data_IF_334117222212
#
_entry.id   IF_334117222212
#
_cell.length_a   1.000
_cell.length_b   1.000
_cell.length_c   1.000
_cell.angle_alpha   90.00
_cell.angle_beta   90.00
_cell.angle_gamma   90.00
#
_symmetry.space_group_name_H-M   'P 1'
#
loop_
_entity.id
_entity.type
_entity.pdbx_description
1 polymer ?
#
# COMPACT_ATOMS: atom_id res chain seq x y z
N UNK A 1 9.29 3.82 35.40
CA UNK A 1 8.71 4.79 34.64
C UNK A 1 8.68 4.38 32.81
N UNK A 2 7.57 3.90 32.37
CA UNK A 2 7.07 3.23 31.70
C UNK A 2 7.18 4.18 30.00
N UNK A 3 8.50 3.75 29.23
CA UNK A 3 8.70 4.44 28.38
C UNK A 3 7.52 4.39 26.88
N UNK A 4 7.17 5.37 26.58
CA UNK A 4 5.93 5.78 25.90
C UNK A 4 6.92 5.47 24.54
N UNK A 5 6.60 4.21 23.98
CA UNK A 5 7.26 4.14 22.55
C UNK A 5 6.10 4.56 21.53
N UNK A 6 6.65 5.83 21.34
CA UNK A 6 5.45 6.55 20.26
C UNK A 6 6.60 7.35 19.08
N UNK A 7 6.39 7.93 18.11
CA UNK A 7 6.70 8.98 17.16
C UNK A 7 6.17 10.14 17.93
N UNK A 8 7.50 10.94 18.03
CA UNK A 8 7.43 12.45 18.15
C UNK A 8 6.48 13.51 17.33
N UNK A 9 5.01 14.06 18.17
CA UNK A 9 4.55 14.83 17.89
C UNK A 9 4.42 16.00 18.12
N UNK A 10 4.73 17.25 16.79
CA UNK A 10 5.49 18.25 17.00
C UNK A 10 4.06 19.47 16.54
N UNK A 11 4.62 20.55 17.10
CA UNK A 11 3.62 21.52 17.03
C UNK A 11 2.00 21.32 17.37
N UNK A 12 1.60 21.82 16.40
CA UNK A 12 -0.24 21.89 16.33
C UNK A 12 -0.65 20.44 17.08
N UNK A 13 0.24 19.57 16.23
CA UNK A 13 -0.16 18.11 16.42
C UNK A 13 0.49 17.77 17.91
N UNK A 14 0.77 18.02 18.66
CA UNK A 14 1.07 17.76 19.99
C UNK A 14 -0.24 17.61 20.82
N UNK A 15 -1.09 18.48 20.49
CA UNK A 15 -2.94 18.16 21.12
C UNK A 15 -3.07 17.12 19.88
N UNK A 16 -3.45 15.35 20.14
CA UNK A 16 -4.09 14.76 19.95
C UNK A 16 -5.63 15.15 19.21
N UNK A 17 -6.18 15.94 20.08
CA UNK A 17 -7.52 16.21 19.77
C UNK A 17 -7.86 17.15 18.49
N UNK A 18 -6.82 18.03 18.33
CA UNK A 18 -6.68 19.28 17.22
C UNK A 18 -6.59 18.42 15.76
N UNK A 19 -6.55 16.81 15.68
CA UNK A 19 -6.07 16.49 14.60
C UNK A 19 -7.86 15.14 13.93
N UNK A 20 -7.82 15.67 13.24
CA UNK A 20 -9.21 14.59 12.41
C UNK A 20 -8.40 14.07 11.21
N UNK A 21 -8.64 12.55 11.37
CA UNK A 21 -8.07 11.37 10.07
C UNK A 21 -9.14 12.26 8.59
N UNK A 22 -9.54 13.35 8.56
CA UNK A 22 -10.66 13.21 7.07
C UNK A 22 -9.61 13.27 6.00
N UNK A 23 -8.49 13.56 5.98
CA UNK A 23 -7.35 14.06 4.99
C UNK A 23 -6.06 13.38 5.38
N UNK A 24 -6.75 12.02 6.23
CA UNK A 24 -5.28 10.87 6.51
C UNK A 24 -5.13 10.52 5.39
N UNK A 25 -4.03 10.08 4.65
CA UNK A 25 -3.59 9.64 3.71
C UNK A 25 -3.35 7.90 3.63
N UNK A 26 -3.23 7.52 5.27
CA UNK A 26 -3.73 5.95 5.59
C UNK A 26 -4.93 5.78 5.30
N UNK A 27 -5.92 6.25 5.56
CA UNK A 27 -7.52 6.35 5.59
C UNK A 27 -7.54 6.13 4.23
N UNK A 28 -7.20 6.96 3.12
CA UNK A 28 -7.79 6.91 1.69
C UNK A 28 -6.84 6.23 1.11
N UNK A 29 -5.59 5.56 1.31
CA UNK A 29 -5.34 4.39 0.55
C UNK A 29 -5.88 2.92 0.94
N UNK A 30 -6.39 2.96 2.47
CA UNK A 30 -7.40 1.61 2.99
C UNK A 30 -9.05 1.81 2.39
N UNK A 31 -9.39 3.16 1.99
CA UNK A 31 -10.78 3.02 0.81
C UNK A 31 -10.41 1.91 -0.21
N UNK A 32 -9.35 2.46 -0.80
CA UNK A 32 -8.66 1.67 -2.24
C UNK A 32 -8.07 -0.10 -1.77
N UNK A 33 -7.02 -0.13 -1.09
CA UNK A 33 -6.47 -2.05 -1.20
C UNK A 33 -6.98 -2.09 0.31
N UNK A 34 -7.78 -1.36 1.96
CA UNK A 34 -8.46 -2.13 2.52
C UNK A 34 -8.94 -3.83 3.00
N UNK A 35 -8.74 -4.13 1.97
CA UNK A 35 -9.89 -5.22 1.82
C UNK A 35 -8.68 -6.44 1.44
N UNK A 36 -8.53 -7.78 2.47
CA UNK A 36 -7.69 -8.77 2.06
C UNK A 36 -7.69 -9.10 0.83
N UNK A 37 -8.73 -9.52 0.01
CA UNK A 37 -8.83 -9.66 -1.47
C UNK A 37 -8.01 -8.65 -2.31
N UNK A 38 -7.95 -7.39 -2.12
CA UNK A 38 -6.78 -6.25 -2.69
C UNK A 38 -5.50 -6.63 -2.36
N UNK A 39 -5.16 -6.75 -1.16
CA UNK A 39 -3.49 -6.65 -1.04
C UNK A 39 -3.52 -8.19 -1.13
N UNK A 40 -4.45 -9.16 -1.83
CA UNK A 40 -3.88 -10.69 -1.92
C UNK A 40 -3.79 -10.65 -3.35
N UNK A 41 -4.75 -9.77 -4.37
CA UNK A 41 -4.90 -9.63 -5.62
C UNK A 41 -2.90 -8.90 -5.69
N UNK A 42 -2.75 -7.95 -5.80
CA UNK A 42 -1.60 -7.27 -5.74
C UNK A 42 -0.44 -7.78 -5.15
N UNK A 43 -0.20 -8.45 -4.70
CA UNK A 43 0.47 -9.82 -3.94
C UNK A 43 0.63 -10.34 -5.09
N UNK A 44 0.09 -10.79 -5.55
CA UNK A 44 -0.07 -11.80 -6.84
C UNK A 44 0.25 -11.10 -8.18
N UNK A 45 0.22 -10.05 -8.49
CA UNK A 45 0.75 -9.31 -9.19
C UNK A 45 1.80 -9.04 -9.30
N UNK A 46 2.41 -8.86 -7.91
CA UNK A 46 3.83 -8.80 -7.87
C UNK A 46 4.75 -10.09 -8.58
N UNK A 47 3.75 -11.12 -8.06
CA UNK A 47 4.63 -12.52 -8.32
C UNK A 47 4.59 -12.97 -9.79
N UNK A 48 3.54 -11.82 -10.65
CA UNK A 48 3.67 -11.88 -12.20
C UNK A 48 2.14 -12.95 -13.05
N UNK A 49 0.99 -13.12 -11.31
CA UNK A 49 -0.17 -13.44 -12.20
C UNK A 49 -0.14 -12.52 -13.26
N UNK A 50 -1.08 -12.73 -14.08
CA UNK A 50 -1.66 -11.76 -15.05
C UNK A 50 -3.43 -11.98 -15.41
N UNK A 51 -3.69 -13.29 -15.58
CA UNK A 51 -4.71 -13.51 -15.58
C UNK A 51 -5.45 -13.69 -15.01
N UNK A 52 -7.15 -14.10 -15.29
CA UNK A 52 -8.24 -13.67 -14.46
C UNK A 52 -8.15 -14.40 -13.84
N UNK A 53 -8.41 -15.79 -14.20
CA UNK A 53 -8.27 -17.63 -13.60
C UNK A 53 -7.70 -17.49 -12.36
N UNK A 54 -6.08 -17.07 -12.40
CA UNK A 54 -4.98 -16.96 -12.17
C UNK A 54 -5.26 -16.04 -10.69
N UNK A 55 -5.69 -15.09 -11.01
CA UNK A 55 -5.90 -14.41 -9.65
C UNK A 55 -6.94 -14.80 -8.72
N UNK A 56 -8.15 -15.75 -9.25
CA UNK A 56 -9.02 -16.21 -8.63
C UNK A 56 -8.28 -17.67 -7.89
N UNK A 57 -7.96 -18.08 -8.58
CA UNK A 57 -7.60 -19.78 -8.01
C UNK A 57 -6.36 -18.70 -6.87
N UNK A 58 -5.69 -18.57 -7.13
CA UNK A 58 -4.62 -18.06 -6.48
C UNK A 58 -4.71 -17.06 -5.04
N UNK A 59 -5.48 -16.46 -4.99
CA UNK A 59 -6.06 -15.82 -3.55
C UNK A 59 -7.25 -16.65 -3.01
N UNK A 60 -7.61 -17.47 -3.75
CA UNK A 60 -8.82 -18.77 -3.13
C UNK A 60 -10.20 -17.92 -2.79
N UNK A 61 -10.53 -17.11 -3.77
CA UNK A 61 -11.90 -16.44 -3.81
C UNK A 61 -12.57 -16.59 -4.91
N UNK A 62 -13.78 -16.20 -4.69
CA UNK A 62 -15.01 -16.63 -5.77
C UNK A 62 -14.96 -15.61 -7.01
N UNK A 63 -15.07 -16.18 -8.37
CA UNK A 63 -14.44 -15.27 -9.89
C UNK A 63 -15.80 -13.81 -9.17
N UNK A 64 -16.88 -13.83 -9.18
CA UNK A 64 -17.33 -12.65 -9.15
C UNK A 64 -16.56 -11.54 -7.81
N UNK A 65 -15.83 -12.23 -7.15
CA UNK A 65 -15.25 -11.62 -5.87
C UNK A 65 -14.19 -10.92 -6.97
N UNK A 66 -13.57 -12.26 -7.63
CA UNK A 66 -12.50 -11.61 -8.14
C UNK A 66 -12.24 -10.41 -9.27
N UNK A 67 -13.35 -10.76 -9.94
CA UNK A 67 -13.97 -9.55 -11.22
C UNK A 67 -14.28 -8.25 -10.17
N UNK A 68 -14.90 -8.28 -8.99
CA UNK A 68 -15.36 -6.97 -8.43
C UNK A 68 -13.87 -6.24 -8.11
N UNK A 69 -12.80 -6.98 -7.57
CA UNK A 69 -11.37 -6.45 -7.31
C UNK A 69 -10.80 -6.20 -8.06
N UNK A 70 -10.77 -6.52 -8.87
CA UNK A 70 -9.67 -6.13 -10.23
C UNK A 70 -10.19 -5.52 -11.00
N UNK A 71 -11.69 -5.14 -11.49
CA UNK A 71 -12.12 -4.08 -11.79
C UNK A 71 -11.71 -2.98 -10.81
N UNK A 72 -12.62 -2.72 -9.78
CA UNK A 72 -12.09 -2.14 -8.73
C UNK A 72 -10.30 -1.42 -8.64
N UNK A 73 -9.66 -1.81 -8.65
CA UNK A 73 -8.14 -1.72 -8.52
C UNK A 73 -7.73 -1.33 -9.72
N UNK A 74 -8.27 -2.04 -10.92
CA UNK A 74 -8.20 -0.66 -12.25
C UNK A 74 -8.52 0.41 -12.80
N UNK A 75 -9.95 0.79 -12.00
CA UNK A 75 -10.52 1.55 -12.31
C UNK A 75 -9.66 2.92 -11.11
N UNK A 76 -9.06 2.52 -10.07
CA UNK A 76 -8.14 2.94 -9.31
C UNK A 76 -6.82 3.42 -9.85
N UNK A 77 -6.39 2.98 -11.00
CA UNK A 77 -5.05 2.78 -11.36
C UNK A 77 -4.51 2.57 -10.97
N UNK A 78 -4.00 1.29 -10.35
CA UNK A 78 -2.91 0.16 -9.75
C UNK A 78 -2.92 -0.72 -10.96
N UNK A 79 -4.01 -1.34 -11.42
CA UNK A 79 -3.75 -2.32 -12.80
C UNK A 79 -4.63 -1.64 -13.73
N UNK A 80 -3.70 -2.20 -14.65
CA UNK A 80 -4.24 -1.55 -16.12
C UNK A 80 -4.36 -2.92 -16.87
N UNK A 81 -6.15 -2.98 -17.71
CA UNK A 81 -5.99 -3.65 -18.91
C UNK A 81 -4.96 -3.92 -20.11
N UNK A 82 -4.21 -5.00 -20.70
CA UNK A 82 -3.70 -5.19 -22.04
C UNK A 82 -4.54 -6.34 -22.43
N UNK A 83 -4.59 -5.81 -24.09
CA UNK A 83 -4.97 -7.27 -24.45
C UNK A 83 -4.18 -8.53 -25.03
N UNK A 84 -4.19 -9.60 -25.33
CA UNK A 84 -3.75 -10.66 -25.55
C UNK A 84 -4.80 -11.26 -26.48
N UNK A 85 -3.26 -11.78 -27.15
CA UNK A 85 -4.43 -12.82 -28.22
C UNK A 85 -3.72 -14.03 -28.04
N UNK A 86 -3.88 -15.09 -28.19
CA UNK A 86 -3.54 -16.68 -28.86
C UNK A 86 -3.69 -17.15 -29.65
N UNK A 87 -2.79 -17.69 -30.56
CA UNK A 87 -3.31 -18.00 -31.83
C UNK A 87 -4.57 -18.60 -31.84
N UNK A 88 -5.49 -18.83 -32.61
CA UNK A 88 -6.75 -19.09 -33.03
C UNK A 88 -8.04 -18.81 -32.05
N UNK A 89 -7.49 -18.10 -31.29
CA UNK A 89 -8.48 -17.55 -29.62
C UNK A 89 -9.05 -16.25 -30.24
N UNK A 90 -10.64 -15.73 -29.29
CA UNK A 90 -10.49 -14.26 -29.19
C UNK A 90 -9.71 -13.89 -28.19
N UNK A 91 -9.70 -12.59 -28.48
CA UNK A 91 -8.68 -11.65 -27.88
C UNK A 91 -9.28 -11.77 -26.28
N UNK A 92 -8.48 -11.49 -25.13
CA UNK A 92 -8.85 -11.57 -24.18
C UNK A 92 -7.75 -10.47 -23.41
N UNK A 93 -8.22 -9.91 -22.24
CA UNK A 93 -7.47 -9.01 -21.41
C UNK A 93 -6.40 -10.00 -19.99
N UNK A 94 -5.06 -9.38 -20.34
CA UNK A 94 -4.63 -9.18 -18.46
C UNK A 94 -4.43 -7.98 -18.16
N UNK A 95 -3.97 -8.45 -16.77
CA UNK A 95 -3.88 -7.43 -15.95
C UNK A 95 -2.11 -7.05 -15.46
N UNK A 96 -2.22 -6.00 -15.68
CA UNK A 96 -0.59 -5.92 -15.16
C UNK A 96 -0.51 -4.56 -14.29
N UNK A 97 0.66 -4.66 -13.33
CA UNK A 97 0.71 -3.61 -12.35
C UNK A 97 1.26 -2.21 -13.25
N UNK A 98 0.71 -0.83 -12.94
CA UNK A 98 0.63 0.76 -13.20
C UNK A 98 2.17 0.85 -12.85
N UNK A 99 2.23 1.98 -12.99
CA UNK A 99 3.70 2.54 -11.65
C UNK A 99 2.88 2.55 -10.87
N UNK A 100 1.81 3.47 -10.48
CA UNK A 100 0.85 3.43 -8.99
C UNK A 100 1.05 2.48 -8.28
N UNK A 101 0.71 1.47 -8.91
CA UNK A 101 0.83 -0.56 -8.26
C UNK A 101 2.04 -0.88 -7.69
N UNK A 102 2.92 -0.43 -8.72
CA UNK A 102 4.07 -0.93 -8.25
C UNK A 102 4.96 -0.07 -7.40
N UNK A 103 4.58 1.28 -7.37
CA UNK A 103 5.12 1.91 -6.27
C UNK A 103 4.41 1.60 -4.67
N UNK A 104 3.39 0.99 -4.73
CA UNK A 104 2.70 0.07 -3.46
C UNK A 104 3.69 -0.90 -3.23
N UNK A 105 4.36 -1.46 -4.09
CA UNK A 105 4.92 -2.68 -2.96
C UNK A 105 6.01 -2.53 -1.99
N UNK A 106 6.15 -1.71 -1.39
CA UNK A 106 7.32 -1.23 0.02
C UNK A 106 6.11 -1.48 0.89
N UNK A 107 5.02 -1.23 0.96
CA UNK A 107 3.51 -1.39 2.10
C UNK A 107 3.51 -2.99 1.63
N UNK A 108 3.05 -3.64 0.68
CA UNK A 108 2.50 -4.91 0.50
C UNK A 108 3.62 -6.25 1.59
N UNK A 109 5.13 -5.45 0.96
CA UNK A 109 6.46 -6.36 1.61
C UNK A 109 6.33 -5.98 3.18
N UNK A 110 6.10 -4.86 3.37
CA UNK A 110 6.37 -4.35 5.16
C UNK A 110 5.30 -5.16 5.80
N UNK A 111 4.32 -5.26 5.15
CA UNK A 111 2.74 -5.89 5.74
C UNK A 111 3.17 -7.85 5.67
N UNK A 112 3.79 -8.66 4.60
CA UNK A 112 4.50 -9.44 4.74
C UNK A 112 5.26 -9.75 5.51
N UNK A 113 6.45 -9.08 5.85
CA UNK A 113 7.59 -9.04 7.11
C UNK A 113 7.22 -9.03 8.07
N UNK A 114 6.01 -8.53 8.70
CA UNK A 114 5.32 -8.42 9.91
C UNK A 114 4.69 -9.51 9.99
N UNK A 115 4.03 -10.21 9.23
CA UNK A 115 3.55 -11.31 9.43
C UNK A 115 4.18 -12.73 9.66
N UNK A 116 5.66 -12.64 8.65
CA UNK A 116 6.38 -13.52 9.38
C UNK A 116 6.89 -13.69 10.55
N UNK A 117 7.29 -12.36 10.94
CA UNK A 117 7.94 -12.23 11.99
C UNK A 117 6.33 -12.54 13.46
N UNK A 118 5.46 -12.04 13.32
CA UNK A 118 4.49 -12.71 14.64
C UNK A 118 3.47 -13.37 14.50
N UNK A 119 2.90 -13.55 13.22
CA UNK A 119 1.87 -14.58 13.13
C UNK A 119 2.19 -15.86 12.70
N UNK A 120 4.01 -16.02 11.81
CA UNK A 120 3.85 -17.77 11.11
C UNK A 120 4.20 -18.70 12.56
N UNK A 121 3.65 -19.77 13.05
CA UNK A 121 4.30 -20.27 13.57
C UNK A 121 5.65 -21.40 13.73
N UNK A 122 6.52 -20.41 12.59
CA UNK A 122 7.55 -21.33 12.26
C UNK A 122 8.34 -20.56 10.94
N UNK A 123 9.06 -21.07 10.67
CA UNK A 123 9.86 -19.72 9.59
C UNK A 123 8.99 -19.57 8.44
N UNK A 124 9.49 -18.27 7.65
CA UNK A 124 8.51 -17.45 6.77
C UNK A 124 8.26 -18.97 5.70
N UNK A 125 7.02 -18.85 4.68
CA UNK A 125 7.04 -19.83 3.92
C UNK A 125 7.59 -19.39 2.42
N UNK A 126 8.05 -18.11 2.27
CA UNK A 126 8.83 -17.44 1.40
C UNK A 126 9.93 -16.39 1.86
N UNK A 127 11.19 -16.32 0.62
CA UNK A 127 12.35 -15.86 1.36
C UNK A 127 12.22 -14.33 0.57
N UNK A 128 12.36 -13.31 0.38
CA UNK A 128 12.60 -12.38 -0.19
C UNK A 128 14.47 -12.09 -0.77
N UNK A 129 14.35 -12.43 -1.80
CA UNK A 129 16.12 -11.81 -1.77
C UNK A 129 16.21 -10.82 -3.30
N UNK A 130 17.25 -10.64 -2.86
CA UNK A 130 17.70 -9.70 -4.53
C UNK A 130 18.47 -11.08 -5.48
N UNK A 131 17.67 -10.87 -6.59
CA UNK A 131 17.73 -11.71 -7.63
C UNK A 131 19.68 -11.96 -8.07
N UNK A 132 20.26 -10.98 -8.34
CA UNK A 132 21.52 -11.36 -8.44
C UNK A 132 22.54 -11.98 -7.52
N UNK A 133 22.09 -11.53 -6.61
CA UNK A 133 23.20 -11.79 -5.54
C UNK A 133 23.05 -12.82 -4.31
N UNK A 134 21.10 -13.07 -4.14
CA UNK A 134 20.45 -14.19 -3.19
C UNK A 134 20.71 -13.25 -1.49
N UNK A 135 20.75 -12.03 -1.88
CA UNK A 135 20.84 -11.17 -0.48
C UNK A 135 19.39 -10.58 0.16
N UNK A 136 18.98 -11.27 1.47
CA UNK A 136 18.13 -10.74 1.94
C UNK A 136 17.33 -9.42 1.76
N UNK A 137 15.83 -9.28 1.36
CA UNK A 137 15.73 -7.65 1.05
C UNK A 137 14.66 -7.80 2.42
N UNK A 138 14.71 -6.21 2.95
CA UNK A 138 13.74 -5.90 3.82
C UNK A 138 13.49 -4.56 3.52
N UNK A 139 12.32 -4.33 4.13
CA UNK A 139 11.95 -3.01 4.15
C UNK A 139 11.83 -2.28 5.89
N UNK A 140 12.73 -0.99 5.32
CA UNK A 140 12.88 -0.37 6.68
C UNK A 140 12.82 1.43 6.00
N UNK A 141 11.85 1.85 7.47
CA UNK A 141 12.00 3.60 7.46
C UNK A 141 13.70 3.95 7.42
N UNK A 142 13.91 4.75 6.84
CA UNK A 142 14.62 5.64 6.51
C UNK A 142 14.64 7.19 5.79
N UNK A 143 15.62 7.82 6.85
CA UNK A 143 15.51 8.95 5.99
C UNK A 143 16.40 9.52 4.90
N UNK A 144 16.30 10.69 4.13
CA UNK A 144 16.98 11.18 2.96
C UNK A 144 18.43 10.73 2.97
N UNK A 145 18.76 10.65 3.81
CA UNK A 145 20.41 10.89 3.85
C UNK A 145 20.70 9.09 4.44
N UNK A 146 19.63 8.29 4.42
CA UNK A 146 19.73 6.70 4.45
C UNK A 146 19.85 6.09 5.77
N UNK A 147 19.79 6.96 6.71
CA UNK A 147 19.81 6.38 7.92
C UNK A 147 18.43 5.69 8.26
N UNK A 148 18.82 4.73 8.55
CA UNK A 148 17.51 4.01 9.41
C UNK A 148 16.98 4.57 10.61
N UNK A 149 15.64 4.71 10.69
CA UNK A 149 14.73 5.42 12.16
C UNK A 149 14.14 4.64 12.64
N UNK A 150 14.17 4.63 14.30
CA UNK A 150 13.41 4.11 15.16
C UNK A 150 11.74 5.00 15.14
N UNK A 151 10.89 4.11 15.93
CA UNK A 151 9.99 4.75 16.15
C UNK A 151 9.67 6.19 16.91
N UNK A 152 10.90 6.07 18.08
CA UNK A 152 11.06 7.15 18.66
C UNK A 152 11.80 8.20 18.11
N UNK A 153 12.82 8.17 17.39
CA UNK A 153 13.22 9.30 16.10
C UNK A 153 12.66 9.86 15.66
N UNK A 154 11.51 8.97 15.21
CA UNK A 154 10.43 9.82 14.19
C UNK A 154 9.33 11.00 14.75
N UNK A 155 9.70 11.79 13.67
CA UNK A 155 8.89 13.21 14.06
C UNK A 155 7.96 13.32 13.57
N UNK A 156 6.54 13.59 13.79
CA UNK A 156 5.44 13.95 12.93
C UNK A 156 5.49 15.66 12.59
N UNK A 157 5.50 16.41 11.92
CA UNK A 157 4.94 17.74 11.71
C UNK A 157 4.13 17.95 10.45
N UNK A 158 3.08 18.96 11.04
CA UNK A 158 2.22 19.53 10.03
C UNK A 158 2.63 20.29 9.07
N UNK A 159 2.41 19.79 7.69
CA UNK A 159 2.99 20.10 6.72
C UNK A 159 2.51 21.50 6.38
N UNK A 160 2.95 22.61 6.24
CA UNK A 160 3.06 24.02 6.15
C UNK A 160 2.25 24.87 5.03
N UNK A 161 2.71 23.85 3.91
CA UNK A 161 1.79 24.25 2.67
C UNK A 161 0.02 23.78 2.55
N UNK A 162 0.23 22.61 2.98
CA UNK A 162 -1.13 21.87 3.72
C UNK A 162 -1.55 22.95 4.12
N UNK A 163 -1.17 23.10 5.14
CA UNK A 163 -1.86 24.27 6.57
C UNK A 163 -2.17 25.39 5.79
N UNK A 164 -1.67 26.09 4.72
CA UNK A 164 -1.87 27.50 4.55
C UNK A 164 -2.90 27.07 3.36
N UNK A 165 -3.02 25.98 2.58
CA UNK A 165 -3.93 25.69 1.69
C UNK A 165 -5.46 25.64 2.11
N UNK A 166 -5.66 25.16 3.19
CA UNK A 166 -6.97 24.77 4.19
C UNK A 166 -7.29 25.82 4.48
N UNK A 167 -6.57 26.46 4.89
CA UNK A 167 -6.92 27.88 5.81
C UNK A 167 -7.26 29.09 4.37
N UNK A 168 -6.81 28.98 3.13
CA UNK A 168 -7.58 29.66 1.99
C UNK A 168 -8.54 28.99 1.59
N UNK A 169 -9.08 27.76 1.87
CA UNK A 169 -10.60 27.11 1.31
C UNK A 169 -11.24 27.38 2.02
N UNK A 170 -10.82 27.36 3.85
CA UNK A 170 -11.76 27.89 4.90
C UNK A 170 -12.52 29.34 4.68
N UNK A 171 -11.79 30.31 3.78
CA UNK A 171 -12.13 31.56 3.82
C UNK A 171 -12.77 32.18 2.64
N UNK A 172 -12.03 31.39 1.35
CA UNK A 172 -13.73 30.74 0.10
C UNK A 172 -14.94 30.52 1.02
N UNK A 173 -14.75 29.31 1.75
CA UNK A 173 -16.36 28.61 1.47
C UNK A 173 -16.98 29.75 2.59
N UNK A 174 -16.30 30.58 3.27
CA UNK A 174 -17.33 31.60 4.44
C UNK A 174 -17.55 32.59 4.04
N UNK A 175 -17.58 32.64 2.49
CA UNK A 175 -17.52 34.05 1.66
C UNK A 175 -18.65 33.66 0.52
N UNK A 176 -19.06 32.80 0.31
CA UNK A 176 -20.24 31.91 -0.58
C UNK A 176 -21.39 31.97 0.18
#
# INVERSE_FOLDING_TARGET
MMFVMAAVMEGPLADLSAWKADECSIAKAMDLIGTRSAVLILREAYYGTRRFDGFASRVGITDAAAAAQLRKLTEAGLLAKRPYREEGKRTRHEYVLTRMGRDLLPAVLALMQWGDAYLQPGPAPLLLVEEATGDPVRVQVRSESGREIELEELGVRLNEEYARRRRERRRSDATD
#
